data_IF_295868682045
#
_entry.id   IF_295868682045
#
_cell.length_a   1.000
_cell.length_b   1.000
_cell.length_c   1.000
_cell.angle_alpha   90.00
_cell.angle_beta   90.00
_cell.angle_gamma   90.00
#
_symmetry.space_group_name_H-M   'P 1'
#
loop_
_entity.id
_entity.type
_entity.pdbx_description
1 polymer ?
#
# COMPACT_ATOMS: atom_id res chain seq x y z
N UNK A 1 -11.82 1.06 -20.68
CA UNK A 1 -10.35 0.66 -21.42
C UNK A 1 -9.18 1.04 -20.56
N UNK A 2 -9.47 1.91 -19.81
CA UNK A 2 -8.38 2.93 -18.35
C UNK A 2 -8.32 2.43 -17.54
N UNK A 3 -9.76 1.61 -16.95
CA UNK A 3 -9.57 0.96 -15.51
C UNK A 3 -8.91 -0.47 -15.71
N UNK A 4 -9.31 -1.02 -16.90
CA UNK A 4 -8.28 -2.36 -17.50
C UNK A 4 -6.82 -2.30 -17.49
N UNK A 5 -6.42 -1.32 -18.02
CA UNK A 5 -4.73 -0.60 -18.27
C UNK A 5 -4.62 -0.83 -16.88
N UNK A 6 -5.36 0.04 -15.81
CA UNK A 6 -4.56 0.47 -14.49
C UNK A 6 -4.59 -1.40 -13.92
N UNK A 7 -5.89 -2.28 -13.86
CA UNK A 7 -5.58 -3.79 -13.38
C UNK A 7 -4.46 -4.36 -14.12
N UNK A 8 -4.44 -4.51 -15.18
CA UNK A 8 -3.26 -4.66 -15.66
C UNK A 8 -2.19 -4.53 -15.33
N UNK A 9 -1.70 -3.34 -15.09
CA UNK A 9 -0.39 -2.45 -14.03
C UNK A 9 -0.32 -3.08 -13.29
N UNK A 10 -1.47 -3.64 -12.34
CA UNK A 10 -1.61 -3.70 -10.72
C UNK A 10 -1.06 -5.63 -11.21
N UNK A 11 -1.21 -6.00 -12.10
CA UNK A 11 -1.23 -7.63 -11.70
C UNK A 11 0.08 -7.25 -12.42
N UNK A 12 1.57 -6.35 -12.86
CA UNK A 12 2.47 -6.08 -13.44
C UNK A 12 2.71 -6.97 -14.55
N UNK A 13 1.52 -6.64 -15.70
CA UNK A 13 1.29 -6.58 -17.10
C UNK A 13 1.19 -5.45 -17.68
N UNK A 14 2.38 -4.82 -17.47
CA UNK A 14 2.67 -3.45 -17.96
C UNK A 14 2.36 -3.36 -19.66
N UNK A 15 2.96 -4.33 -20.54
CA UNK A 15 2.85 -4.14 -21.55
C UNK A 15 1.27 -4.70 -22.42
N UNK A 16 0.29 -5.53 -21.04
CA UNK A 16 -0.59 -5.07 -21.65
C UNK A 16 -1.73 -3.77 -21.25
N UNK A 17 -0.87 -3.96 -19.98
CA UNK A 17 -1.87 -1.64 -19.80
C UNK A 17 -1.12 -0.79 -20.63
N UNK A 18 -0.03 -1.17 -21.15
CA UNK A 18 0.59 0.05 -22.28
C UNK A 18 -0.23 0.45 -23.65
N UNK A 19 -0.76 -1.30 -23.80
CA UNK A 19 -1.75 -1.65 -25.17
C UNK A 19 -2.97 -1.07 -25.10
N UNK A 20 -3.46 -1.55 -23.89
CA UNK A 20 -4.85 -1.46 -23.48
C UNK A 20 -5.03 0.25 -23.54
N UNK A 21 -3.70 1.04 -23.25
CA UNK A 21 -4.16 2.30 -22.88
C UNK A 21 -3.90 3.02 -23.99
N UNK A 22 -3.67 2.83 -25.08
CA UNK A 22 -3.65 3.21 -26.21
C UNK A 22 -4.19 3.74 -27.26
N UNK A 23 -4.01 5.00 -27.41
CA UNK A 23 -5.10 5.90 -28.27
C UNK A 23 -6.07 6.50 -27.11
N UNK A 24 -6.22 5.93 -25.76
CA UNK A 24 -7.20 6.61 -24.84
C UNK A 24 -6.99 8.32 -24.89
N UNK A 25 -8.26 8.58 -24.62
CA UNK A 25 -8.38 9.84 -24.21
C UNK A 25 -9.26 10.42 -23.75
N UNK A 26 -9.25 11.08 -22.08
CA UNK A 26 -10.48 10.58 -21.32
C UNK A 26 -11.16 12.05 -21.39
N UNK A 27 -10.52 12.93 -22.34
CA UNK A 27 -11.32 14.46 -22.06
C UNK A 27 -12.30 14.30 -23.10
N UNK A 28 -12.39 12.74 -24.06
CA UNK A 28 -13.22 12.91 -24.79
C UNK A 28 -14.56 11.69 -24.16
N UNK A 29 -14.24 11.62 -23.00
CA UNK A 29 -15.01 10.16 -21.95
C UNK A 29 -16.61 11.16 -22.09
N UNK A 30 -17.99 10.86 -22.64
CA UNK A 30 -18.87 11.31 -22.33
C UNK A 30 -19.20 11.71 -20.79
N UNK A 31 -19.96 13.04 -20.82
CA UNK A 31 -19.85 13.58 -19.36
C UNK A 31 -20.88 12.31 -18.76
N UNK A 32 -21.45 12.29 -18.99
CA UNK A 32 -22.78 10.83 -18.64
C UNK A 32 -22.19 10.02 -17.98
N UNK A 33 -20.99 9.49 -17.85
CA UNK A 33 -20.29 8.68 -17.47
C UNK A 33 -19.98 9.00 -15.73
N UNK A 34 -19.07 10.03 -16.25
CA UNK A 34 -18.69 10.81 -14.92
C UNK A 34 -19.48 11.38 -13.59
N UNK A 35 -21.15 12.13 -14.80
CA UNK A 35 -22.14 12.87 -13.97
C UNK A 35 -22.45 11.08 -13.44
N UNK A 36 -22.82 9.88 -13.85
CA UNK A 36 -23.29 8.86 -13.50
C UNK A 36 -22.70 8.83 -11.80
N UNK A 37 -21.13 8.36 -12.09
CA UNK A 37 -20.92 8.42 -10.87
C UNK A 37 -20.74 9.03 -9.95
N UNK A 38 -20.46 10.20 -10.00
CA UNK A 38 -20.67 11.65 -9.31
C UNK A 38 -21.99 11.85 -8.48
N UNK A 39 -23.34 11.64 -9.20
CA UNK A 39 -24.78 11.63 -9.26
C UNK A 39 -25.15 10.57 -8.04
N UNK A 40 -24.44 9.65 -8.28
CA UNK A 40 -24.92 8.50 -6.98
C UNK A 40 -24.12 8.37 -6.07
N UNK A 41 -23.07 9.00 -5.85
CA UNK A 41 -22.31 9.21 -4.48
C UNK A 41 -22.65 10.52 -3.25
N UNK A 42 -23.68 9.86 -2.57
CA UNK A 42 -24.93 11.17 -1.55
C UNK A 42 -23.86 12.07 -0.96
N UNK A 43 -22.52 11.77 -1.34
CA UNK A 43 -21.20 12.56 -0.97
C UNK A 43 -21.74 13.98 -1.30
N UNK A 44 -22.74 14.63 -0.64
CA UNK A 44 -22.97 16.60 -0.71
C UNK A 44 -21.55 16.63 -0.48
N UNK A 45 -20.78 16.35 0.24
CA UNK A 45 -19.40 17.39 0.14
C UNK A 45 -18.74 17.46 -1.36
N UNK A 46 -19.34 16.55 -2.47
CA UNK A 46 -19.17 16.85 -3.84
C UNK A 46 -19.89 17.73 -4.50
N UNK A 47 -21.04 18.01 -3.98
CA UNK A 47 -22.05 18.92 -4.52
C UNK A 47 -22.21 20.14 -3.36
N UNK A 48 -21.38 20.43 -2.98
CA UNK A 48 -21.54 21.60 -1.84
C UNK A 48 -20.81 22.74 -0.84
N UNK A 49 -20.07 21.85 -0.15
CA UNK A 49 -19.37 22.13 0.90
C UNK A 49 -17.91 21.14 1.00
N UNK A 50 -16.67 22.06 0.16
CA UNK A 50 -15.50 21.83 0.92
C UNK A 50 -14.85 22.95 1.60
N UNK A 51 -14.31 22.79 2.29
CA UNK A 51 -12.83 23.52 2.71
C UNK A 51 -11.73 24.14 1.41
N UNK A 52 -12.35 24.24 0.37
CA UNK A 52 -11.87 24.88 -0.60
C UNK A 52 -12.95 25.89 -1.77
N UNK A 53 -14.23 26.06 -1.52
CA UNK A 53 -14.85 27.21 -1.40
C UNK A 53 -15.61 26.43 -2.73
N UNK A 54 -16.98 26.36 -2.21
CA UNK A 54 -18.19 25.95 -3.21
C UNK A 54 -18.26 26.12 -4.52
N UNK A 55 -17.99 24.91 -5.11
CA UNK A 55 -18.17 24.75 -6.79
C UNK A 55 -18.21 23.19 -6.91
N UNK A 56 -19.64 22.97 -7.93
CA UNK A 56 -20.03 22.14 -8.45
C UNK A 56 -18.56 21.52 -9.08
N UNK A 57 -17.98 20.04 -8.82
CA UNK A 57 -17.07 19.55 -9.47
C UNK A 57 -17.09 19.35 -11.10
N UNK A 58 -16.60 20.39 -11.75
CA UNK A 58 -16.85 20.24 -13.02
C UNK A 58 -16.32 19.10 -13.59
N UNK A 59 -16.92 17.95 -14.04
CA UNK A 59 -16.98 16.43 -14.95
C UNK A 59 -15.47 17.17 -15.81
N UNK A 60 -15.18 18.16 -16.61
CA UNK A 60 -14.20 18.79 -17.29
C UNK A 60 -13.27 18.57 -16.25
N UNK A 61 -12.93 19.34 -15.23
CA UNK A 61 -11.87 19.32 -14.21
C UNK A 61 -11.08 17.87 -13.92
N UNK A 62 -12.54 16.83 -13.67
CA UNK A 62 -12.28 15.72 -13.58
C UNK A 62 -11.17 14.55 -14.50
N UNK A 63 -12.03 14.80 -15.92
CA UNK A 63 -11.05 14.44 -17.11
C UNK A 63 -9.94 14.50 -17.30
N UNK A 64 -9.15 16.03 -17.22
CA UNK A 64 -8.02 16.70 -17.39
C UNK A 64 -7.50 16.08 -16.48
N UNK A 65 -7.60 16.10 -14.89
CA UNK A 65 -7.12 15.07 -14.10
C UNK A 65 -6.31 13.41 -14.30
N UNK A 66 -7.51 13.17 -14.62
CA UNK A 66 -7.87 11.49 -14.84
C UNK A 66 -6.85 11.52 -16.36
N UNK A 67 -6.91 12.34 -16.75
CA UNK A 67 -5.88 12.58 -18.85
C UNK A 67 -4.17 12.75 -17.98
N UNK A 68 -3.94 13.53 -16.96
CA UNK A 68 -2.74 13.85 -16.47
C UNK A 68 -2.39 12.89 -15.91
N UNK A 69 -2.90 12.26 -14.92
CA UNK A 69 -2.73 10.73 -14.01
C UNK A 69 -2.25 9.67 -15.42
N UNK A 70 -3.25 9.25 -16.48
CA UNK A 70 -3.11 8.31 -17.30
C UNK A 70 -1.94 8.71 -18.16
N UNK A 71 -1.52 10.07 -18.46
CA UNK A 71 -0.13 10.12 -19.12
C UNK A 71 1.01 9.82 -17.93
N UNK A 72 1.28 10.55 -17.06
CA UNK A 72 2.09 9.76 -16.00
C UNK A 72 1.96 7.98 -16.10
N UNK A 73 0.69 8.36 -16.07
CA UNK A 73 0.81 5.73 -15.83
C UNK A 73 1.62 5.41 -16.83
N UNK A 74 1.58 6.00 -17.79
CA UNK A 74 2.26 5.16 -19.25
C UNK A 74 3.32 5.24 -19.28
N UNK A 75 4.28 6.64 -18.67
CA UNK A 75 5.42 6.47 -18.65
C UNK A 75 5.97 5.86 -17.26
N UNK A 76 5.43 5.70 -16.06
CA UNK A 76 5.77 4.95 -15.45
C UNK A 76 5.82 3.06 -16.09
N UNK A 77 4.77 2.71 -16.35
CA UNK A 77 4.29 1.74 -16.97
C UNK A 77 5.75 1.07 -18.52
N UNK A 78 5.97 1.77 -19.07
CA UNK A 78 7.09 1.83 -20.14
C UNK A 78 8.11 1.87 -19.24
N UNK A 79 8.94 2.47 -18.56
CA UNK A 79 10.11 2.40 -17.36
C UNK A 79 10.13 1.02 -16.07
N UNK A 80 8.59 0.82 -15.68
CA UNK A 80 7.89 -0.58 -15.05
C UNK A 80 8.65 -2.10 -16.23
N UNK A 81 7.95 -1.73 -17.31
CA UNK A 81 8.34 -2.80 -18.33
C UNK A 81 9.84 -2.86 -19.11
N UNK A 82 10.55 -2.14 -18.82
CA UNK A 82 12.11 -1.93 -19.10
C UNK A 82 12.32 -2.84 -17.93
N UNK A 83 12.31 -2.30 -16.67
CA UNK A 83 12.81 -3.11 -15.48
C UNK A 83 12.70 -4.59 -15.56
N UNK A 84 11.52 -4.98 -16.22
CA UNK A 84 10.90 -6.12 -16.47
C UNK A 84 11.47 -7.02 -17.51
N UNK A 85 11.76 -5.99 -18.19
CA UNK A 85 12.69 -6.54 -19.72
C UNK A 85 13.83 -6.93 -19.75
N UNK A 86 14.57 -5.97 -18.73
CA UNK A 86 16.18 -6.13 -18.15
C UNK A 86 16.16 -7.49 -17.23
N UNK A 87 15.37 -8.23 -16.30
CA UNK A 87 15.46 -9.02 -15.89
C UNK A 87 16.00 -9.36 -14.94
N UNK A 88 17.36 -8.85 -14.60
CA UNK A 88 18.45 -8.74 -14.02
C UNK A 88 17.67 -8.90 -12.11
N UNK A 89 18.57 -9.27 -10.96
CA UNK A 89 17.89 -9.17 -9.41
C UNK A 89 17.96 -7.90 -9.26
N UNK A 90 19.19 -6.81 -9.73
CA UNK A 90 18.74 -4.96 -9.39
C UNK A 90 17.49 -4.75 -10.21
N UNK A 91 17.32 -4.88 -11.64
CA UNK A 91 16.09 -4.65 -11.90
C UNK A 91 14.52 -4.82 -11.24
N UNK A 92 15.02 -6.32 -10.64
CA UNK A 92 13.47 -6.96 -10.28
C UNK A 92 13.53 -6.19 -8.78
N UNK A 93 14.43 -5.80 -7.87
CA UNK A 93 14.55 -5.25 -6.88
C UNK A 93 14.04 -3.84 -7.00
N UNK A 94 14.71 -2.78 -8.00
CA UNK A 94 13.89 -1.90 -8.36
C UNK A 94 12.69 -1.46 -8.92
N UNK A 95 11.87 -2.93 -9.61
CA UNK A 95 10.05 -2.61 -9.63
C UNK A 95 9.68 -2.49 -8.35
N UNK A 96 10.30 -4.02 -7.25
CA UNK A 96 9.38 -3.67 -6.32
C UNK A 96 9.67 -2.40 -5.34
N UNK A 97 11.02 -1.59 -5.54
CA UNK A 97 11.17 -0.62 -4.88
C UNK A 97 10.40 0.79 -5.50
N UNK A 98 10.29 0.90 -6.93
CA UNK A 98 9.72 1.64 -7.89
C UNK A 98 8.00 1.52 -7.13
N UNK A 99 7.27 0.58 -6.71
CA UNK A 99 6.16 0.41 -6.22
C UNK A 99 5.74 0.80 -4.15
N UNK A 100 6.99 -0.14 -3.83
CA UNK A 100 6.83 0.95 -2.17
C UNK A 100 7.24 2.36 -1.98
N UNK A 101 8.07 3.06 -3.30
CA UNK A 101 8.77 4.03 -2.88
C UNK A 101 7.23 5.04 -2.95
N UNK A 102 7.97 6.92 -2.61
CA UNK A 102 7.15 7.71 -2.66
C UNK A 102 6.67 7.84 -4.04
N UNK A 103 5.61 7.58 -4.33
CA UNK A 103 4.74 8.15 -5.62
C UNK A 103 3.95 6.28 -5.90
N UNK A 104 4.90 5.32 -5.46
CA UNK A 104 4.29 4.26 -5.93
C UNK A 104 2.56 3.68 -6.32
N UNK A 105 2.00 4.33 -5.44
CA UNK A 105 1.15 4.45 -5.27
C UNK A 105 -0.20 4.71 -7.11
N UNK A 106 0.71 5.97 -7.74
CA UNK A 106 0.64 6.19 -8.84
C UNK A 106 0.70 4.94 -10.30
N UNK A 107 1.79 3.93 -9.99
CA UNK A 107 1.62 2.58 -10.69
C UNK A 107 0.53 2.45 -11.01
N UNK A 108 -0.80 2.54 -9.90
CA UNK A 108 -1.98 1.45 -9.98
C UNK A 108 -3.23 2.51 -9.80
N UNK A 109 -2.87 3.90 -9.34
CA UNK A 109 -4.13 4.59 -9.42
C UNK A 109 -5.56 4.80 -10.33
N UNK A 110 -6.63 4.72 -9.35
CA UNK A 110 -7.41 5.18 -10.58
C UNK A 110 -8.21 6.81 -10.48
N UNK A 111 -7.74 7.29 -10.80
CA UNK A 111 -8.46 8.93 -10.65
C UNK A 111 -9.21 9.73 -10.63
N UNK A 112 -10.75 8.56 -10.95
CA UNK A 112 -11.71 8.76 -10.37
C UNK A 112 -11.86 8.58 -8.70
N UNK A 113 -11.20 8.57 -8.33
CA UNK A 113 -11.44 8.03 -6.61
C UNK A 113 -11.44 9.37 -6.44
N UNK A 114 -10.38 10.49 -7.06
CA UNK A 114 -9.97 12.05 -6.54
C UNK A 114 -9.43 12.23 -5.16
N UNK A 115 -8.76 11.44 -4.91
CA UNK A 115 -7.66 11.00 -3.84
C UNK A 115 -8.36 10.53 -2.47
N UNK A 116 -9.86 9.97 -2.33
CA UNK A 116 -10.64 9.99 -1.50
C UNK A 116 -11.28 8.25 -1.62
N UNK A 117 -9.74 7.50 -1.57
CA UNK A 117 -10.06 5.92 -1.51
C UNK A 117 -10.36 5.58 0.06
N UNK A 118 -10.37 6.70 0.94
CA UNK A 118 -10.52 5.88 2.38
C UNK A 118 -11.69 5.01 2.80
N UNK A 119 -12.70 5.52 2.05
CA UNK A 119 -14.03 5.48 3.06
C UNK A 119 -14.81 3.64 2.50
N UNK A 120 -14.73 3.37 1.03
CA UNK A 120 -15.66 2.11 0.79
C UNK A 120 -14.84 1.69 -0.39
N UNK A 121 -14.49 0.45 0.65
CA UNK A 121 -14.90 -0.90 -1.31
C UNK A 121 -15.39 -0.95 -2.19
N UNK A 122 -15.72 -0.40 -3.17
CA UNK A 122 -17.10 -0.39 -4.23
C UNK A 122 -17.83 -2.02 -4.44
N UNK A 123 -18.22 -2.75 -3.27
CA UNK A 123 -18.97 -3.47 -2.86
C UNK A 123 -20.11 -3.57 -1.47
N UNK A 124 -19.20 -2.61 -0.71
CA UNK A 124 -19.76 -2.18 0.50
C UNK A 124 -21.22 -1.89 0.60
N UNK A 125 -21.42 -0.57 -0.58
CA UNK A 125 -22.55 -0.16 -0.74
C UNK A 125 -22.64 -0.13 -2.31
N UNK A 126 -23.94 -1.31 -2.99
CA UNK A 126 -24.07 -1.27 -3.89
C UNK A 126 -24.80 -0.60 -5.02
N UNK A 127 -26.17 0.35 -4.07
CA UNK A 127 -26.61 1.47 -4.38
C UNK A 127 -25.69 2.78 -4.97
N UNK A 128 -24.58 3.22 -4.43
CA UNK A 128 -24.09 4.13 -4.13
C UNK A 128 -22.87 3.83 -5.09
N UNK A 129 -22.29 2.59 -5.59
CA UNK A 129 -20.94 2.68 -6.48
C UNK A 129 -21.43 2.21 -8.24
N UNK A 130 -21.60 3.09 -9.25
CA UNK A 130 -21.36 2.09 -10.23
C UNK A 130 -20.97 1.28 -10.91
N UNK A 131 -19.96 0.72 -10.07
CA UNK A 131 -19.20 -0.38 -10.14
C UNK A 131 -19.80 -1.92 -9.66
N UNK A 132 -20.45 -1.37 -9.03
CA UNK A 132 -21.04 -2.75 -7.78
C UNK A 132 -22.17 -3.34 -8.74
N UNK A 133 -21.96 -4.61 -8.71
CA UNK A 133 -22.74 -5.53 -9.24
C UNK A 133 -22.70 -7.09 -8.57
N UNK A 134 -22.90 -7.47 -7.29
CA UNK A 134 -22.86 -8.31 -6.48
C UNK A 134 -23.53 -9.51 -7.23
N UNK A 135 -24.24 -9.81 -8.30
CA UNK A 135 -24.68 -10.94 -9.36
C UNK A 135 -23.45 -11.12 -10.11
N UNK A 136 -22.69 -10.20 -10.60
CA UNK A 136 -21.47 -10.94 -11.32
C UNK A 136 -20.08 -11.23 -10.38
N UNK A 137 -20.12 -10.64 -8.80
CA UNK A 137 -19.14 -10.67 -8.25
C UNK A 137 -18.89 -10.34 -6.43
N UNK A 138 -18.76 -11.99 -5.73
CA UNK A 138 -18.70 -12.37 -4.48
C UNK A 138 -17.64 -11.46 -4.02
N UNK A 139 -18.19 -10.82 -2.37
CA UNK A 139 -17.79 -9.23 -1.85
C UNK A 139 -16.16 -10.12 -1.25
N UNK A 140 -16.11 -11.26 -0.72
CA UNK A 140 -14.94 -11.70 -0.67
C UNK A 140 -13.70 -11.87 -2.11
N UNK A 141 -14.25 -12.19 -2.67
CA UNK A 141 -13.48 -11.68 -4.19
C UNK A 141 -12.56 -10.51 -4.39
N UNK A 142 -13.50 -9.71 -4.72
CA UNK A 142 -13.30 -8.32 -4.66
C UNK A 142 -12.25 -7.53 -3.45
N UNK A 143 -12.90 -8.19 -2.13
CA UNK A 143 -11.56 -7.45 -0.99
C UNK A 143 -10.35 -8.58 -1.18
N UNK A 144 -10.19 -9.85 -1.79
CA UNK A 144 -8.88 -10.51 -1.79
C UNK A 144 -8.23 -10.01 -3.09
N UNK A 145 -8.98 -9.36 -4.09
CA UNK A 145 -8.09 -8.71 -5.19
C UNK A 145 -7.68 -7.10 -4.68
N UNK A 146 -8.43 -6.37 -3.65
CA UNK A 146 -7.98 -5.24 -3.60
C UNK A 146 -6.63 -5.16 -2.77
N UNK A 147 -6.44 -6.04 -1.69
CA UNK A 147 -5.67 -6.40 -0.49
C UNK A 147 -4.28 -7.24 -1.58
N UNK A 148 -4.63 -8.13 -2.59
CA UNK A 148 -3.49 -8.65 -3.44
C UNK A 148 -2.79 -7.61 -4.50
N UNK A 149 -3.73 -6.75 -4.79
CA UNK A 149 -3.79 -6.17 -5.74
C UNK A 149 -3.09 -4.56 -5.09
N UNK A 150 -2.72 -4.28 -4.00
CA UNK A 150 -2.40 -2.95 -3.22
C UNK A 150 -0.95 -2.36 -3.59
N UNK A 151 -0.62 -1.00 -3.34
CA UNK A 151 0.45 -0.91 -4.37
C UNK A 151 1.80 -1.48 -3.33
N UNK A 152 1.95 -1.87 -1.53
CA UNK A 152 2.56 -2.73 -0.99
C UNK A 152 2.46 -3.84 -1.29
N UNK A 153 1.38 -4.49 -1.12
CA UNK A 153 0.75 -6.04 -1.65
C UNK A 153 1.83 -6.62 -3.30
N UNK A 154 1.73 -5.09 -3.66
CA UNK A 154 2.39 -5.50 -4.93
C UNK A 154 4.10 -5.56 -4.91
N UNK A 155 4.56 -4.84 -4.13
CA UNK A 155 6.04 -4.08 -3.84
C UNK A 155 6.60 -5.31 -2.91
N UNK A 156 5.64 -6.23 -1.80
CA UNK A 156 6.12 -7.31 -1.16
C UNK A 156 5.68 -8.31 -2.10
N UNK A 157 5.21 -8.83 -3.02
CA UNK A 157 4.97 -9.56 -4.00
C UNK A 157 6.19 -9.87 -4.72
N UNK A 158 6.98 -8.28 -5.15
CA UNK A 158 7.88 -8.80 -6.43
C UNK A 158 9.11 -8.63 -5.36
N UNK A 159 9.24 -8.32 -4.36
CA UNK A 159 10.38 -8.75 -3.40
C UNK A 159 10.79 -9.94 -2.87
N UNK A 160 9.31 -10.38 -2.77
CA UNK A 160 9.44 -12.18 -2.36
C UNK A 160 9.88 -12.69 -3.37
N UNK A 161 9.50 -12.47 -4.39
CA UNK A 161 10.14 -13.75 -6.13
C UNK A 161 11.32 -13.17 -5.93
N UNK A 162 12.36 -12.05 -5.56
CA UNK A 162 13.24 -11.61 -5.48
C UNK A 162 14.14 -12.41 -4.64
N UNK A 163 13.74 -12.78 -3.21
CA UNK A 163 14.31 -13.78 -2.00
C UNK A 163 13.70 -15.55 -2.70
N UNK A 164 12.98 -15.60 -3.16
CA UNK A 164 12.82 -17.19 -3.71
C UNK A 164 13.54 -17.50 -5.17
N UNK A 165 14.14 -16.68 -5.58
CA UNK A 165 15.15 -17.05 -6.69
C UNK A 165 16.63 -16.93 -6.34
N UNK A 166 17.12 -18.20 -6.18
CA UNK A 166 18.24 -18.40 -5.80
C UNK A 166 19.42 -18.49 -6.19
N UNK A 167 19.46 -17.28 -7.32
CA UNK A 167 20.25 -16.86 -7.91
C UNK A 167 20.37 -15.48 -7.56
N UNK A 168 19.56 -14.53 -7.08
CA UNK A 168 19.55 -13.79 -5.75
C UNK A 168 21.08 -13.11 -5.43
N UNK A 169 21.87 -12.19 -5.64
CA UNK A 169 22.98 -12.23 -4.79
C UNK A 169 22.88 -11.52 -3.32
N UNK A 170 23.65 -12.22 -2.19
CA UNK A 170 23.43 -11.95 -1.03
C UNK A 170 23.11 -11.14 -0.32
N UNK A 171 23.80 -10.11 -0.94
CA UNK A 171 23.52 -8.06 -0.45
C UNK A 171 22.62 -7.58 -1.07
N UNK A 172 21.93 -8.37 -1.83
CA UNK A 172 20.63 -8.21 -2.62
C UNK A 172 19.62 -8.16 -1.98
N UNK A 173 19.33 -9.85 -1.56
CA UNK A 173 18.70 -10.69 -0.42
C UNK A 173 18.22 -10.23 0.83
N UNK A 174 19.58 -9.44 1.27
CA UNK A 174 19.80 -8.63 2.78
C UNK A 174 18.77 -7.51 2.78
N UNK A 175 19.13 -6.68 1.33
CA UNK A 175 18.30 -5.53 1.12
C UNK A 175 17.17 -5.77 0.70
N UNK A 176 16.44 -6.84 0.57
CA UNK A 176 14.88 -6.89 0.17
C UNK A 176 14.47 -7.42 1.20
N UNK A 177 15.12 -7.99 2.06
CA UNK A 177 14.20 -8.71 3.18
C UNK A 177 13.77 -7.13 4.19
N UNK A 178 14.97 -6.03 4.11
CA UNK A 178 14.57 -5.06 4.80
C UNK A 178 13.46 -4.01 4.06
N UNK A 179 13.82 -4.18 2.73
CA UNK A 179 12.63 -3.32 2.14
C UNK A 179 11.49 -3.92 2.20
N UNK A 180 11.06 -5.05 2.80
CA UNK A 180 9.96 -6.04 2.62
C UNK A 180 9.24 -5.43 4.65
N UNK A 181 9.95 -5.54 5.17
CA UNK A 181 10.08 -5.03 6.82
C UNK A 181 9.74 -3.82 6.84
N UNK A 182 9.96 -2.47 5.73
CA UNK A 182 9.97 -0.88 5.43
C UNK A 182 8.58 -1.00 5.13
N UNK A 183 8.50 -1.32 4.23
CA UNK A 183 7.16 -1.52 3.46
C UNK A 183 5.94 -1.62 4.29
N UNK A 184 6.13 -2.54 4.87
CA UNK A 184 5.13 -3.29 6.28
C UNK A 184 5.35 -1.98 7.43
N UNK A 185 5.92 -1.71 7.88
CA UNK A 185 6.12 -0.52 8.61
C UNK A 185 5.62 0.80 8.06
N UNK A 186 6.04 1.01 6.60
CA UNK A 186 5.43 2.28 6.28
C UNK A 186 3.69 2.34 6.35
N UNK A 187 3.46 0.83 5.71
CA UNK A 187 1.40 0.45 5.39
C UNK A 187 1.57 0.76 7.01
N UNK A 188 1.60 0.41 8.09
CA UNK A 188 1.18 0.61 9.44
C UNK A 188 1.04 1.71 9.79
N UNK A 189 2.52 3.07 9.63
CA UNK A 189 2.15 4.25 10.06
C UNK A 189 1.51 4.84 9.16
N UNK A 190 1.42 4.94 7.91
CA UNK A 190 0.61 5.99 6.93
C UNK A 190 -0.79 5.73 6.68
N UNK A 191 -1.82 4.65 7.01
CA UNK A 191 -2.82 4.68 7.03
C UNK A 191 -3.61 4.41 8.05
N UNK A 192 -4.71 4.95 8.16
CA UNK A 192 -5.79 4.80 9.52
C UNK A 192 -6.09 3.17 9.95
N UNK A 193 -6.14 2.99 11.22
CA UNK A 193 -6.45 1.55 11.33
C UNK A 193 -7.79 0.98 10.74
N UNK A 194 -9.12 1.62 10.47
CA UNK A 194 -10.00 1.12 9.51
C UNK A 194 -9.81 0.49 8.35
N UNK A 195 -8.82 1.60 7.67
CA UNK A 195 -8.40 1.47 6.11
C UNK A 195 -7.43 0.05 6.18
N UNK A 196 -6.64 -0.05 7.09
CA UNK A 196 -4.90 -0.87 7.52
C UNK A 196 -5.78 -2.69 7.58
N UNK A 197 -6.89 -2.50 8.57
CA UNK A 197 -8.09 -3.77 9.26
C UNK A 197 -8.36 -4.27 7.31
N UNK A 198 -8.92 -3.43 6.92
CA UNK A 198 -9.89 -4.36 5.75
C UNK A 198 -8.66 -3.98 4.50
N UNK A 199 -7.85 -3.16 3.83
CA UNK A 199 -7.62 -3.25 2.32
C UNK A 199 -5.90 -3.44 2.57
N UNK A 200 -4.99 -2.83 3.80
CA UNK A 200 -4.22 -3.07 3.79
C UNK A 200 -3.72 -4.05 5.06
N UNK A 201 -3.77 -5.59 5.00
CA UNK A 201 -3.04 -6.71 5.90
C UNK A 201 -1.81 -6.74 5.51
N UNK A 202 -0.83 -6.92 6.49
CA UNK A 202 0.20 -7.64 5.93
C UNK A 202 0.47 -8.84 4.99
N UNK A 203 1.26 -8.81 4.35
CA UNK A 203 0.72 -9.77 3.14
C UNK A 203 0.70 -11.68 3.73
N UNK A 204 0.06 -12.07 3.42
CA UNK A 204 -0.67 -13.49 3.87
C UNK A 204 -1.41 -13.34 4.85
N UNK A 205 -1.78 -12.41 5.38
CA UNK A 205 -2.95 -12.23 6.61
C UNK A 205 -4.14 -11.64 5.37
N UNK A 206 -5.47 -12.12 5.79
CA UNK A 206 -6.52 -11.72 5.57
C UNK A 206 -7.51 -10.74 6.61
N UNK A 207 -7.63 -9.41 5.68
CA UNK A 207 -8.09 -8.73 6.28
C UNK A 207 -9.79 -8.94 6.53
N UNK A 208 -10.48 -8.02 7.70
CA UNK A 208 -11.21 -8.71 8.02
C UNK A 208 -12.49 -8.06 7.28
N UNK A 209 -14.03 -8.91 7.69
CA UNK A 209 -15.10 -8.22 7.21
C UNK A 209 -15.71 -6.77 7.82
N UNK A 210 -16.36 -6.24 6.82
CA UNK A 210 -17.19 -5.06 7.42
C UNK A 210 -18.67 -5.77 7.62
N UNK A 211 -19.54 -5.85 8.51
CA UNK A 211 -20.89 -5.58 8.64
C UNK A 211 -21.38 -4.14 8.61
N UNK A 212 -21.84 -3.87 7.20
CA UNK A 212 -22.24 -2.65 7.42
C UNK A 212 -22.11 -1.24 7.82
N UNK A 213 -22.60 -0.26 7.27
CA UNK A 213 -22.10 1.30 7.20
C UNK A 213 -21.57 1.43 8.18
N UNK A 214 -22.39 1.44 9.32
CA UNK A 214 -21.93 1.98 10.81
C UNK A 214 -20.54 1.53 11.47
N UNK A 215 -20.05 0.84 10.83
CA UNK A 215 -18.34 0.72 11.26
C UNK A 215 -17.47 1.98 10.49
N UNK A 216 -17.83 2.67 9.45
CA UNK A 216 -16.88 3.96 9.07
C UNK A 216 -16.78 5.02 9.72
N UNK A 217 -16.14 4.93 11.23
CA UNK A 217 -16.03 5.63 12.28
C UNK A 217 -14.42 6.22 11.46
N UNK A 218 -13.99 7.28 11.16
CA UNK A 218 -12.69 7.83 10.67
C UNK A 218 -11.56 7.71 11.94
N UNK A 219 -11.97 8.05 13.24
CA UNK A 219 -11.55 8.00 14.48
C UNK A 219 -11.55 6.51 14.72
N UNK A 220 -12.15 5.35 14.19
CA UNK A 220 -12.26 3.62 14.44
C UNK A 220 -11.68 3.69 15.86
N UNK A 221 -12.65 3.74 17.02
CA UNK A 221 -12.45 2.99 18.64
C UNK A 221 -13.42 1.97 17.95
N UNK A 222 -13.17 1.03 17.17
CA UNK A 222 -14.20 0.14 17.25
C UNK A 222 -12.89 -1.41 17.98
N UNK A 223 -13.62 -2.21 17.70
CA UNK A 223 -12.74 -3.01 18.39
C UNK A 223 -11.20 -3.27 18.70
N UNK A 224 -11.30 -3.39 19.42
CA UNK A 224 -9.56 -2.36 20.11
C UNK A 224 -8.42 -4.40 19.74
N UNK A 225 -9.25 -4.99 19.75
CA UNK A 225 -8.78 -6.38 19.74
C UNK A 225 -8.08 -6.35 18.73
N UNK A 226 -9.00 -6.19 17.55
CA UNK A 226 -9.16 -5.83 16.15
C UNK A 226 -7.87 -5.61 15.72
N UNK A 227 -8.06 -4.28 16.18
CA UNK A 227 -6.58 -2.97 15.66
C UNK A 227 -5.58 -3.06 16.20
N UNK A 228 -5.47 -4.44 17.57
CA UNK A 228 -4.35 -4.59 18.09
C UNK A 228 -3.97 -5.88 17.77
N UNK A 229 -4.73 -7.24 17.36
CA UNK A 229 -4.06 -8.32 16.34
C UNK A 229 -3.61 -8.13 15.18
N UNK A 230 -3.85 -6.73 14.76
CA UNK A 230 -3.57 -6.14 13.40
C UNK A 230 -2.42 -5.71 13.60
N UNK A 231 -2.08 -5.11 14.76
CA UNK A 231 -0.72 -4.58 14.94
C UNK A 231 0.42 -5.89 15.11
N UNK A 232 0.09 -6.29 16.08
CA UNK A 232 0.59 -8.10 15.75
C UNK A 232 0.83 -8.79 15.13
N UNK A 233 0.44 -8.83 14.28
CA UNK A 233 0.14 -9.67 12.67
C UNK A 233 1.46 -8.96 11.84
N UNK A 234 1.44 -7.64 12.08
CA UNK A 234 2.49 -6.64 11.52
C UNK A 234 4.07 -7.14 12.11
N UNK A 235 3.79 -6.47 13.31
CA UNK A 235 4.92 -6.85 14.41
C UNK A 235 5.77 -8.57 13.74
N UNK A 236 4.55 -9.32 14.46
CA UNK A 236 5.37 -10.75 13.88
C UNK A 236 5.73 -11.02 12.66
N UNK A 237 5.36 -10.20 11.52
CA UNK A 237 5.77 -10.57 9.92
C UNK A 237 7.29 -9.84 10.23
N UNK A 238 7.55 -8.86 10.91
CA UNK A 238 9.01 -8.14 11.01
C UNK A 238 9.89 -8.74 11.91
N UNK A 239 9.59 -9.37 12.93
CA UNK A 239 9.97 -10.39 13.64
C UNK A 239 10.77 -11.42 12.87
N UNK A 240 10.18 -11.94 11.94
CA UNK A 240 10.05 -12.66 11.26
C UNK A 240 11.57 -12.86 10.19
N UNK A 241 11.24 -11.38 9.94
CA UNK A 241 12.20 -10.85 8.71
C UNK A 241 13.45 -10.80 9.75
N UNK A 242 13.17 -9.96 10.35
CA UNK A 242 14.59 -9.40 11.81
C UNK A 242 15.36 -10.68 11.78
N UNK A 243 14.94 -11.78 12.57
CA UNK A 243 15.41 -13.00 12.84
C UNK A 243 15.88 -13.68 11.85
N UNK A 244 15.42 -13.21 10.47
CA UNK A 244 16.03 -13.91 8.79
C UNK A 244 17.52 -13.26 8.95
N UNK A 245 17.38 -11.86 8.73
CA UNK A 245 18.68 -10.96 8.79
C UNK A 245 19.50 -11.39 9.82
N UNK A 246 19.24 -11.27 11.52
CA UNK A 246 19.92 -11.82 12.44
C UNK A 246 20.62 -12.52 12.31
N UNK A 247 19.98 -13.79 11.56
CA UNK A 247 20.64 -15.24 11.59
C UNK A 247 21.51 -15.36 9.96
N UNK A 248 21.18 -14.77 8.91
CA UNK A 248 21.75 -14.78 7.81
C UNK A 248 22.97 -13.34 7.73
N UNK A 249 22.32 -11.87 8.00
CA UNK A 249 23.37 -11.66 7.99
C UNK A 249 23.83 -10.59 8.99
N UNK A 250 24.29 -11.14 10.01
CA UNK A 250 24.22 -10.61 11.23
C UNK A 250 24.97 -9.08 11.86
N UNK A 251 25.62 -8.85 10.28
CA UNK A 251 26.07 -7.42 10.40
C UNK A 251 25.90 -6.32 9.43
N UNK A 252 24.36 -6.97 9.29
CA UNK A 252 23.45 -5.99 8.46
C UNK A 252 23.64 -4.50 9.41
N UNK A 253 23.97 -3.77 8.50
CA UNK A 253 23.24 -2.15 9.23
C UNK A 253 21.61 -1.88 9.30
N UNK A 254 20.87 -2.72 8.59
CA UNK A 254 19.45 -2.80 8.65
C UNK A 254 18.61 -3.52 10.36
N UNK A 255 19.21 -4.06 10.92
CA UNK A 255 19.33 -4.70 11.87
C UNK A 255 18.52 -3.89 13.43
N UNK A 256 19.44 -2.81 13.11
CA UNK A 256 19.16 -2.06 14.72
C UNK A 256 18.00 -0.91 14.13
N UNK A 257 17.55 -0.61 12.92
CA UNK A 257 16.79 0.39 12.63
C UNK A 257 15.42 -0.20 12.69
N UNK A 258 15.48 -1.51 12.09
CA UNK A 258 14.08 -2.67 12.42
C UNK A 258 13.88 -3.32 13.51
N UNK A 259 14.91 -3.39 14.72
CA UNK A 259 14.85 -3.33 16.12
C UNK A 259 14.15 -1.80 16.73
N UNK A 260 14.42 -0.87 16.50
CA UNK A 260 14.35 0.00 16.86
C UNK A 260 12.74 0.57 16.58
N UNK A 261 12.51 0.49 15.31
CA UNK A 261 10.86 0.45 14.57
C UNK A 261 10.37 -0.53 15.21
N UNK A 262 10.39 -1.83 15.52
CA UNK A 262 9.55 -2.92 16.79
C UNK A 262 9.57 -1.76 17.89
N UNK A 263 10.54 -1.71 18.38
CA UNK A 263 10.19 -0.73 19.61
C UNK A 263 9.23 0.41 19.95
N UNK A 264 9.30 1.21 18.87
CA UNK A 264 7.75 2.48 18.61
C UNK A 264 6.97 1.36 18.53
N UNK A 265 6.48 0.09 17.53
CA UNK A 265 5.95 -0.35 17.59
C UNK A 265 4.93 -0.90 19.27
N UNK A 266 5.88 -1.81 19.72
CA UNK A 266 5.44 -2.57 20.12
C UNK A 266 4.87 -2.17 22.06
N UNK A 267 6.17 -1.03 21.99
CA UNK A 267 6.74 -0.44 23.17
C UNK A 267 7.69 -1.43 24.12
N UNK A 268 8.48 -2.39 23.75
CA UNK A 268 9.13 -3.69 23.99
C UNK A 268 10.66 -2.95 24.54
N UNK A 269 11.06 -2.91 25.70
CA UNK A 269 12.30 -2.21 25.80
C UNK A 269 13.53 -3.27 25.58
N UNK A 270 13.33 -4.95 25.24
CA UNK A 270 14.01 -6.07 24.81
C UNK A 270 14.61 -5.48 23.55
N UNK A 271 14.02 -5.26 22.34
CA UNK A 271 14.27 -4.60 21.34
C UNK A 271 15.19 -3.73 21.40
N UNK A 272 15.22 -2.31 22.29
CA UNK A 272 16.60 -1.32 22.00
C UNK A 272 17.41 -1.55 22.96
N UNK A 273 17.35 -3.07 23.79
CA UNK A 273 18.68 -3.66 24.73
C UNK A 273 19.19 -4.59 23.54
N UNK A 274 18.82 -5.04 22.95
CA UNK A 274 19.14 -5.88 21.53
C UNK A 274 19.81 -5.00 21.09
N UNK A 275 20.06 -3.80 20.55
CA UNK A 275 20.85 -2.94 19.94
C UNK A 275 22.03 -2.79 20.63
N UNK A 276 21.77 -2.42 21.54
CA UNK A 276 22.74 -2.07 22.74
C UNK A 276 23.75 -3.06 22.86
N UNK A 277 23.00 -4.17 23.04
CA UNK A 277 23.86 -5.72 23.50
C UNK A 277 24.61 -6.02 21.98
N UNK A 278 23.98 -6.60 20.82
CA UNK A 278 24.35 -6.67 19.88
C UNK A 278 24.90 -5.96 18.57
N UNK A 279 24.40 -4.59 18.69
CA UNK A 279 24.66 -3.93 17.60
C UNK A 279 25.11 -2.64 18.11
N UNK A 280 26.49 -2.57 18.61
CA UNK A 280 27.13 -1.46 19.44
C UNK A 280 27.71 -0.22 18.11
N UNK A 281 27.74 -0.64 16.99
CA UNK A 281 28.12 0.37 16.00
C UNK A 281 26.98 0.51 14.82
N UNK A 282 25.73 0.16 15.25
CA UNK A 282 24.60 0.99 14.42
C UNK A 282 24.43 1.94 14.97
N UNK A 283 23.48 2.70 14.09
CA UNK A 283 23.18 4.23 13.41
C UNK A 283 22.28 4.42 15.03
N UNK A 284 21.43 3.46 15.29
CA UNK A 284 20.61 3.31 16.54
C UNK A 284 20.78 3.28 17.78
N UNK A 285 22.24 3.19 17.94
CA UNK A 285 22.85 2.64 19.22
C UNK A 285 22.51 4.10 20.41
N UNK A 286 22.93 5.15 19.84
CA UNK A 286 22.85 6.23 21.11
C UNK A 286 21.41 6.88 21.43
N UNK A 287 20.17 6.65 20.43
CA UNK A 287 19.11 6.68 20.39
C UNK A 287 18.47 5.88 21.45
N UNK A 288 18.94 4.36 21.22
CA UNK A 288 18.55 3.46 22.23
C UNK A 288 19.05 3.21 23.76
N UNK A 289 20.15 3.80 23.91
CA UNK A 289 20.63 3.68 24.84
C UNK A 289 19.90 5.11 25.95
N UNK A 290 19.92 6.38 24.88
CA UNK A 290 18.91 7.62 25.07
C UNK A 290 17.64 6.58 26.22
N UNK A 291 16.63 5.92 25.46
CA UNK A 291 15.61 5.51 25.96
C UNK A 291 15.54 4.69 26.63
N UNK A 292 16.53 4.16 27.06
CA UNK A 292 16.77 2.77 28.11
C UNK A 292 17.15 3.40 29.15
N UNK A 293 18.01 4.59 29.27
CA UNK A 293 18.05 5.42 30.46
C UNK A 293 16.98 6.43 30.99
N UNK A 294 16.23 6.71 29.99
CA UNK A 294 14.82 7.93 30.23
C UNK A 294 13.93 7.00 30.65
N UNK A 295 13.39 5.10 30.84
CA UNK A 295 12.26 4.75 30.32
C UNK A 295 11.70 5.41 32.25
N UNK A 296 10.69 5.92 31.86
CA UNK A 296 9.97 5.47 33.12
C UNK A 296 9.56 4.85 33.72
N UNK A 297 9.87 4.57 35.02
CA UNK A 297 8.91 2.81 35.34
C UNK A 297 7.48 3.58 35.64
N UNK A 298 6.97 2.71 34.77
CA UNK A 298 5.68 2.78 34.99
C UNK A 298 5.38 1.50 35.83
#
# INVERSE_FOLDING_TARGET
>A
KYTLSVRYARAQNYAKALQTSTGLDITKMPERVLSGYYSHSNYNYIKGDSYLGGGTIATATVQKDMQAMLSEQRQRWQNLLKLQQENTSDSQYRLGSDWAGKGGWKNGYLAIWDGWRAWHLPLEECGVWWVCNMNLREVNLVRSLYQSSSQNAVAVSLYQKLLDDPRTPSQLREKTLYKIAATLLWQWESHPTGETLRIHPPTGVQGKPQNGFEDVDYSYNGDPNAAQQMKQDYQRRIDQILAELQLKYPHSTYIDDLLFSNYFMSGNYKYLQQIVDNYPEGDRIIDAKFLLAHRTKN
#
